data_IF_517891106257
#
_entry.id   IF_517891106257
#
_cell.length_a   1.000
_cell.length_b   1.000
_cell.length_c   1.000
_cell.angle_alpha   90.00
_cell.angle_beta   90.00
_cell.angle_gamma   90.00
#
_symmetry.space_group_name_H-M   'P 1'
#
loop_
_entity.id
_entity.type
_entity.pdbx_description
1 polymer ?
#
# COMPACT_ATOMS: atom_id res chain seq x y z
N UNK A 1 -16.08 5.46 11.45
CA UNK A 1 -15.72 6.67 10.23
C UNK A 1 -14.39 6.49 9.24
N UNK A 2 -13.67 7.14 8.40
CA UNK A 2 -12.85 7.36 8.16
C UNK A 2 -12.64 8.87 7.70
N UNK A 3 -11.10 9.46 8.56
CA UNK A 3 -10.85 10.90 8.02
C UNK A 3 -9.23 10.72 6.70
N UNK A 4 -9.15 11.11 6.38
CA UNK A 4 -7.89 11.03 5.20
C UNK A 4 -8.00 12.85 5.09
N UNK A 5 -6.43 13.45 5.66
CA UNK A 5 -5.84 14.80 6.09
C UNK A 5 -6.00 14.75 4.71
N UNK A 6 -5.72 16.41 4.13
CA UNK A 6 -5.54 16.90 3.24
C UNK A 6 -3.89 16.87 2.79
N UNK A 7 -3.90 16.55 1.57
CA UNK A 7 -2.37 16.63 0.87
C UNK A 7 -1.57 15.37 1.30
N UNK A 8 -2.11 14.78 1.81
CA UNK A 8 -1.76 12.85 2.26
C UNK A 8 -2.27 11.66 1.08
N UNK A 9 -1.53 10.81 1.00
CA UNK A 9 -1.76 9.33 0.46
C UNK A 9 -2.28 8.40 1.65
N UNK A 10 -3.80 8.11 1.31
CA UNK A 10 -4.45 7.39 2.36
C UNK A 10 -4.46 5.89 1.58
N UNK A 11 -4.19 4.91 2.24
CA UNK A 11 -4.17 3.73 1.69
C UNK A 11 -5.63 3.06 2.29
N UNK A 12 -6.49 2.14 1.84
CA UNK A 12 -7.25 1.55 2.43
C UNK A 12 -7.03 0.09 1.84
N UNK A 13 -6.64 -0.91 2.78
CA UNK A 13 -6.15 -2.42 2.15
C UNK A 13 -7.54 -3.04 3.52
N UNK A 14 -7.86 -4.29 2.71
CA UNK A 14 -8.51 -5.45 2.88
C UNK A 14 -8.67 -6.58 1.98
N UNK A 15 -8.90 -7.98 2.51
CA UNK A 15 -9.76 -9.07 1.70
C UNK A 15 -10.18 -8.80 0.36
N UNK A 16 -10.06 -9.48 -0.48
CA UNK A 16 -11.04 -9.00 -1.89
C UNK A 16 -12.78 -9.44 -1.04
N UNK A 17 -13.53 -8.23 -1.25
CA UNK A 17 -15.18 -8.54 -0.86
C UNK A 17 -15.28 -7.66 0.32
N UNK A 18 -14.03 -7.31 0.55
CA UNK A 18 -14.11 -6.17 2.31
C UNK A 18 -14.78 -5.18 2.17
N UNK A 19 -15.26 -4.97 1.13
CA UNK A 19 -16.06 -3.50 0.63
C UNK A 19 -15.44 -2.55 0.14
N UNK A 20 -14.34 -1.87 -0.17
CA UNK A 20 -13.08 -1.31 -0.13
C UNK A 20 -13.78 -0.53 -1.54
N UNK A 21 -14.04 -1.06 -3.12
CA UNK A 21 -14.64 -0.40 -4.00
C UNK A 21 -15.81 0.08 -3.55
N UNK A 22 -16.88 -0.19 -2.73
CA UNK A 22 -17.91 0.20 -2.41
C UNK A 22 -17.77 1.89 -1.46
N UNK A 23 -16.81 1.49 -0.64
CA UNK A 23 -15.91 2.64 0.07
C UNK A 23 -15.74 3.75 -0.97
N UNK A 24 -14.86 3.32 -1.68
CA UNK A 24 -14.22 4.48 -2.71
C UNK A 24 -14.99 5.04 -3.55
N UNK A 25 -16.26 4.26 -4.22
CA UNK A 25 -17.05 4.98 -4.81
C UNK A 25 -18.83 5.63 -4.28
N UNK A 26 -18.75 5.52 -2.48
CA UNK A 26 -19.70 6.09 -1.71
C UNK A 26 -18.68 7.52 -2.08
N UNK A 27 -17.65 7.66 -1.54
CA UNK A 27 -16.45 8.83 -1.52
C UNK A 27 -17.10 9.78 -2.99
N UNK A 28 -17.46 9.65 -3.87
CA UNK A 28 -18.00 10.32 -5.19
C UNK A 28 -19.32 10.41 -5.56
N UNK A 29 -20.09 9.73 -4.91
CA UNK A 29 -21.23 9.16 -4.68
C UNK A 29 -21.67 8.47 -5.82
N UNK A 30 -20.81 7.35 -6.66
CA UNK A 30 -21.63 6.63 -7.92
C UNK A 30 -21.84 6.01 -6.95
N UNK A 31 -21.90 5.10 -5.90
CA UNK A 31 -22.91 4.61 -4.53
C UNK A 31 -23.45 5.05 -3.37
N UNK A 32 -24.46 5.60 -3.36
CA UNK A 32 -25.02 6.31 -2.40
C UNK A 32 -25.13 5.77 -1.07
N UNK A 33 -24.41 6.31 -0.17
CA UNK A 33 -24.40 5.73 1.21
C UNK A 33 -25.77 5.41 2.00
N UNK A 34 -26.24 4.36 2.48
CA UNK A 34 -27.96 4.04 2.77
C UNK A 34 -27.74 4.88 3.97
N UNK A 35 -26.77 5.49 4.99
CA UNK A 35 -26.70 6.08 6.24
C UNK A 35 -24.91 7.33 6.37
N UNK A 36 -25.05 7.85 7.30
CA UNK A 36 -23.73 8.75 7.22
C UNK A 36 -23.80 10.16 6.35
N UNK A 37 -22.44 10.64 6.07
CA UNK A 37 -22.39 11.74 5.28
C UNK A 37 -21.09 11.59 4.68
N UNK A 38 -21.08 12.16 3.63
CA UNK A 38 -19.67 12.01 2.85
C UNK A 38 -18.94 13.71 3.02
N UNK A 39 -18.35 13.86 3.60
CA UNK A 39 -17.51 15.26 3.09
C UNK A 39 -16.25 15.16 2.60
N UNK A 40 -16.48 16.29 1.35
CA UNK A 40 -14.74 16.18 0.61
C UNK A 40 -14.33 17.98 0.37
N UNK A 41 -13.18 18.27 0.66
CA UNK A 41 -13.04 19.73 1.10
C UNK A 41 -13.66 20.64 1.89
N UNK A 42 -14.51 19.51 2.53
CA UNK A 42 -15.36 20.68 3.38
C UNK A 42 -16.74 20.83 3.20
N UNK A 43 -17.12 20.33 2.11
CA UNK A 43 -18.38 20.18 0.95
C UNK A 43 -18.86 18.73 1.11
N UNK A 44 -20.15 19.15 2.26
CA UNK A 44 -20.89 17.65 2.21
C UNK A 44 -21.71 16.92 1.54
N UNK A 45 -21.26 16.13 0.46
CA UNK A 45 -21.90 15.76 -0.88
C UNK A 45 -23.31 15.35 -0.79
N UNK A 46 -23.40 14.64 -0.07
CA UNK A 46 -24.86 13.49 0.56
C UNK A 46 -25.81 14.48 0.25
N UNK A 47 -26.01 15.64 0.74
CA UNK A 47 -26.82 16.38 0.60
C UNK A 47 -26.48 17.70 -0.36
N UNK A 48 -25.86 16.77 -1.92
CA UNK A 48 -26.29 18.01 -2.78
C UNK A 48 -27.37 17.19 -3.91
N UNK A 49 -27.90 18.10 -4.95
CA UNK A 49 -29.00 17.87 -5.64
C UNK A 49 -27.84 17.37 -6.94
N UNK A 50 -27.75 16.72 -7.79
CA UNK A 50 -27.25 15.78 -8.74
C UNK A 50 -26.98 17.17 -9.77
N UNK A 51 -27.57 18.39 -9.82
CA UNK A 51 -26.83 19.49 -10.14
C UNK A 51 -25.15 19.65 -9.87
N UNK A 52 -25.68 20.51 -8.32
CA UNK A 52 -24.82 20.44 -7.55
C UNK A 52 -23.48 19.55 -7.20
N UNK A 53 -23.93 18.11 -7.96
CA UNK A 53 -23.04 16.56 -7.22
C UNK A 53 -21.97 16.88 -8.77
N UNK A 54 -22.55 17.04 -9.67
CA UNK A 54 -21.66 17.02 -10.78
C UNK A 54 -20.96 18.11 -11.01
N UNK A 55 -21.11 19.49 -10.14
CA UNK A 55 -19.92 20.27 -10.40
C UNK A 55 -18.83 19.85 -9.44
N UNK A 56 -19.20 18.90 -7.85
CA UNK A 56 -18.62 18.68 -7.09
C UNK A 56 -17.47 17.47 -7.24
N UNK A 57 -18.03 16.57 -8.24
CA UNK A 57 -16.99 16.02 -8.74
C UNK A 57 -15.90 16.19 -9.74
N UNK A 58 -15.92 17.38 -9.95
CA UNK A 58 -15.07 17.77 -11.01
C UNK A 58 -13.49 18.18 -10.19
N UNK A 59 -13.86 18.20 -8.74
CA UNK A 59 -13.08 18.30 -7.71
C UNK A 59 -12.49 17.07 -7.38
N UNK A 60 -12.73 16.01 -7.74
CA UNK A 60 -12.78 14.57 -7.31
C UNK A 60 -12.17 13.91 -9.00
N UNK A 61 -10.83 13.57 -9.07
CA UNK A 61 -10.36 12.53 -9.80
C UNK A 61 -10.99 11.51 -9.36
N UNK A 62 -10.65 10.48 -10.95
CA UNK A 62 -10.81 9.33 -10.50
C UNK A 62 -10.25 8.43 -11.16
N UNK A 63 -9.53 6.98 -10.88
CA UNK A 63 -8.29 6.02 -11.12
C UNK A 63 -9.05 4.68 -11.12
N UNK A 64 -9.45 4.26 -12.34
CA UNK A 64 -10.19 3.14 -12.23
C UNK A 64 -9.42 1.73 -12.67
N UNK A 65 -9.60 0.58 -11.78
CA UNK A 65 -8.50 -1.07 -12.15
C UNK A 65 -8.41 -1.10 -13.56
N UNK A 66 -9.36 -0.84 -14.02
CA UNK A 66 -9.49 -0.84 -15.75
C UNK A 66 -9.68 0.23 -16.72
N UNK A 67 -7.93 0.95 -16.89
CA UNK A 67 -7.85 2.12 -17.61
C UNK A 67 -8.76 2.28 -17.89
N UNK A 68 -10.02 2.54 -17.87
CA UNK A 68 -11.04 3.11 -18.75
C UNK A 68 -11.33 3.62 -20.23
N UNK A 69 -10.43 3.99 -20.71
CA UNK A 69 -9.73 4.86 -22.05
C UNK A 69 -11.13 4.42 -22.69
N UNK A 70 -11.16 5.64 -23.76
CA UNK A 70 -11.89 5.43 -24.80
C UNK A 70 -11.41 5.18 -25.78
N UNK A 71 -11.46 3.79 -26.41
CA UNK A 71 -10.70 3.27 -27.67
C UNK A 71 -10.64 3.82 -29.03
N UNK A 72 -11.97 4.61 -29.23
CA UNK A 72 -12.38 5.62 -30.39
C UNK A 72 -11.45 6.94 -30.20
N UNK A 73 -10.80 7.38 -28.87
CA UNK A 73 -10.32 9.17 -29.17
C UNK A 73 -8.39 8.54 -29.00
N UNK A 74 -8.06 9.58 -29.24
CA UNK A 74 -6.39 9.85 -29.02
C UNK A 74 -5.88 9.76 -27.54
N UNK A 75 -5.05 9.93 -27.41
CA UNK A 75 -4.32 9.82 -25.96
C UNK A 75 -4.94 11.47 -25.78
N UNK A 76 -4.40 12.26 -26.48
CA UNK A 76 -4.98 14.03 -26.39
C UNK A 76 -6.56 13.75 -25.69
N UNK A 77 -7.12 13.11 -26.69
CA UNK A 77 -8.98 13.05 -26.62
C UNK A 77 -9.14 12.18 -25.28
N UNK A 78 -8.44 11.58 -24.86
CA UNK A 78 -8.88 11.02 -23.40
C UNK A 78 -8.64 12.01 -22.59
N UNK A 79 -7.33 12.56 -22.45
CA UNK A 79 -7.11 13.63 -21.25
C UNK A 79 -8.12 15.04 -21.45
N UNK A 80 -8.27 15.41 -22.73
CA UNK A 80 -9.15 16.52 -23.19
C UNK A 80 -10.86 16.36 -22.58
N UNK A 81 -11.38 14.86 -22.44
CA UNK A 81 -12.61 14.85 -22.20
C UNK A 81 -13.15 15.52 -21.02
N UNK A 82 -12.32 15.31 -19.78
CA UNK A 82 -13.14 16.36 -18.68
C UNK A 82 -13.10 17.53 -19.17
N UNK A 83 -12.64 18.39 -19.94
CA UNK A 83 -12.26 19.71 -20.01
C UNK A 83 -13.47 20.47 -21.27
N UNK A 84 -13.40 19.39 -21.92
CA UNK A 84 -14.59 19.78 -22.61
C UNK A 84 -16.24 19.72 -22.11
N UNK A 85 -16.58 18.86 -21.66
CA UNK A 85 -17.44 18.46 -20.69
C UNK A 85 -17.65 19.70 -19.95
N UNK A 86 -17.02 20.45 -19.82
CA UNK A 86 -16.97 21.93 -18.86
C UNK A 86 -17.08 22.95 -19.75
N UNK A 87 -17.10 22.76 -21.37
CA UNK A 87 -16.83 23.83 -22.10
C UNK A 87 -15.53 24.50 -21.75
N UNK A 88 -14.58 23.99 -21.27
CA UNK A 88 -12.94 24.69 -21.13
C UNK A 88 -12.93 25.08 -22.86
N UNK A 89 -11.98 26.76 -23.02
CA UNK A 89 -11.94 27.19 -24.43
C UNK A 89 -10.45 26.10 -24.75
N UNK A 90 -10.79 25.69 -26.20
CA UNK A 90 -9.53 25.17 -26.79
C UNK A 90 -8.21 25.24 -26.66
N UNK A 91 -7.79 26.02 -26.24
CA UNK A 91 -6.85 27.02 -26.26
C UNK A 91 -6.03 26.54 -24.97
N UNK A 92 -7.08 26.51 -23.86
CA UNK A 92 -7.10 25.95 -22.80
C UNK A 92 -7.15 24.64 -22.85
N UNK A 93 -7.61 24.26 -23.12
CA UNK A 93 -7.53 22.64 -23.58
C UNK A 93 -6.24 22.02 -23.84
N UNK A 94 -5.56 22.37 -24.80
CA UNK A 94 -4.68 22.24 -25.62
C UNK A 94 -3.10 22.85 -24.93
N UNK A 95 -3.29 23.60 -24.32
CA UNK A 95 -2.17 23.86 -22.96
C UNK A 95 -2.19 23.03 -21.89
N UNK A 96 -3.33 22.82 -21.32
CA UNK A 96 -3.51 21.74 -20.05
C UNK A 96 -3.02 20.54 -20.52
N UNK A 97 -3.96 19.94 -21.20
CA UNK A 97 -3.40 18.67 -21.52
C UNK A 97 -1.95 18.08 -22.12
N UNK A 98 -1.30 19.14 -23.12
CA UNK A 98 -0.19 18.95 -23.02
C UNK A 98 1.00 19.03 -21.74
N UNK A 99 0.32 20.04 -20.98
CA UNK A 99 1.34 19.98 -19.18
C UNK A 99 1.05 18.78 -18.98
N UNK A 100 -0.38 18.14 -18.94
CA UNK A 100 -0.92 16.91 -18.38
C UNK A 100 0.11 15.67 -19.18
N UNK A 101 0.20 15.57 -20.44
CA UNK A 101 0.65 14.77 -21.17
C UNK A 101 2.69 14.83 -20.46
N UNK A 102 3.07 15.69 -21.12
CA UNK A 102 4.62 15.58 -20.09
C UNK A 102 4.82 15.48 -18.65
N UNK A 103 3.54 15.74 -17.47
CA UNK A 103 4.09 15.34 -16.25
C UNK A 103 4.10 13.83 -16.37
N UNK A 104 3.29 12.88 -17.11
CA UNK A 104 3.15 11.69 -17.16
C UNK A 104 3.96 10.88 -18.23
N UNK A 105 5.10 11.59 -18.83
CA UNK A 105 6.07 11.12 -19.41
C UNK A 105 5.20 10.82 -20.68
N UNK A 106 4.08 11.26 -21.49
CA UNK A 106 3.84 10.95 -22.77
C UNK A 106 3.60 12.03 -23.76
N UNK A 107 4.86 12.81 -23.21
CA UNK A 107 4.64 14.59 -24.42
C UNK A 107 4.63 13.69 -25.86
N UNK A 108 5.43 12.62 -25.94
CA UNK A 108 5.82 12.36 -27.67
C UNK A 108 4.45 11.29 -28.00
N UNK A 109 3.16 10.97 -27.25
CA UNK A 109 2.12 9.99 -27.69
C UNK A 109 0.86 10.93 -27.92
N UNK A 110 0.71 11.96 -27.99
CA UNK A 110 -0.64 12.55 -28.39
C UNK A 110 -1.42 12.40 -29.04
N UNK A 111 -0.98 11.72 -30.91
CA UNK A 111 -2.12 11.12 -31.44
C UNK A 111 -2.14 9.69 -31.33
N UNK A 112 -1.30 9.45 -30.70
CA UNK A 112 -1.68 7.83 -30.28
C UNK A 112 -3.22 7.20 -29.69
N UNK A 113 -3.33 6.09 -30.31
CA UNK A 113 -4.71 5.37 -29.30
C UNK A 113 -4.55 4.73 -29.02
N UNK A 114 -5.71 4.61 -27.63
CA UNK A 114 -5.26 3.51 -26.77
C UNK A 114 -4.79 2.01 -27.24
N UNK A 115 -5.15 1.32 -28.23
CA UNK A 115 -4.53 0.17 -28.96
C UNK A 115 -3.10 0.40 -28.95
N UNK A 116 -2.43 1.14 -29.42
CA UNK A 116 -0.80 1.29 -29.21
C UNK A 116 -0.26 1.57 -28.24
N UNK A 117 -0.52 1.89 -27.09
CA UNK A 117 -0.27 1.85 -25.91
C UNK A 117 0.05 0.78 -25.10
N UNK A 118 1.50 0.47 -24.04
CA UNK A 118 1.43 -0.62 -23.20
C UNK A 118 0.32 -0.32 -22.10
N UNK A 119 0.31 -1.23 -20.84
CA UNK A 119 -0.48 -1.31 -19.97
C UNK A 119 -0.28 -0.08 -19.24
N UNK A 120 1.13 0.16 -18.85
CA UNK A 120 1.94 1.06 -18.23
C UNK A 120 1.59 2.66 -18.76
N UNK A 121 1.59 2.71 -19.99
CA UNK A 121 1.14 3.88 -20.78
C UNK A 121 -0.33 3.69 -20.63
N UNK A 122 -1.38 3.12 -20.92
CA UNK A 122 -2.90 3.52 -20.49
C UNK A 122 -2.62 4.13 -19.05
N UNK A 123 -1.89 3.64 -18.23
CA UNK A 123 -2.38 3.73 -16.83
C UNK A 123 -2.22 5.38 -16.89
N UNK A 124 -1.05 5.75 -17.36
CA UNK A 124 -0.44 6.96 -17.58
C UNK A 124 -1.54 8.30 -17.92
N UNK A 125 -2.02 7.72 -19.23
CA UNK A 125 -3.28 8.45 -19.59
C UNK A 125 -4.40 8.42 -18.59
N UNK A 126 -4.59 7.30 -18.01
CA UNK A 126 -6.05 7.90 -17.45
C UNK A 126 -5.65 8.70 -15.53
N UNK A 127 -4.45 8.42 -15.57
CA UNK A 127 -3.52 9.44 -14.52
C UNK A 127 -3.86 10.88 -15.16
N UNK A 128 -3.32 11.42 -16.24
CA UNK A 128 -3.41 12.50 -16.85
C UNK A 128 -4.75 12.89 -17.02
N UNK A 129 -5.87 12.31 -17.62
CA UNK A 129 -7.32 12.61 -17.45
C UNK A 129 -7.92 12.77 -16.30
N UNK A 130 -7.43 12.21 -15.30
CA UNK A 130 -8.08 12.20 -13.99
C UNK A 130 -7.56 13.54 -13.41
N UNK A 131 -6.57 13.74 -13.73
CA UNK A 131 -5.80 15.01 -12.85
C UNK A 131 -6.30 16.61 -13.89
N UNK A 132 -6.82 16.09 -15.33
CA UNK A 132 -7.95 17.45 -16.57
C UNK A 132 -8.08 18.31 -15.47
N UNK A 133 -9.40 18.01 -14.80
CA UNK A 133 -10.18 19.35 -14.07
C UNK A 133 -9.54 19.70 -13.07
N UNK A 134 -8.16 19.72 -12.27
CA UNK A 134 -7.29 20.29 -11.58
C UNK A 134 -8.04 19.76 -10.23
N UNK A 135 -8.21 18.36 -9.89
CA UNK A 135 -9.02 18.17 -8.38
C UNK A 135 -8.12 17.99 -7.14
N UNK A 136 -8.84 18.43 -5.96
CA UNK A 136 -8.30 18.31 -4.76
C UNK A 136 -8.45 16.97 -4.16
N UNK A 137 -8.85 16.33 -4.92
CA UNK A 137 -8.65 14.51 -4.27
C UNK A 137 -8.67 13.43 -5.57
N UNK A 138 -7.67 12.81 -5.06
CA UNK A 138 -7.48 11.38 -6.42
C UNK A 138 -8.07 10.22 -5.74
N UNK A 139 -9.22 9.36 -6.75
CA UNK A 139 -9.62 8.40 -5.66
C UNK A 139 -9.02 7.40 -6.98
N UNK A 140 -8.43 6.26 -6.19
CA UNK A 140 -7.80 4.87 -7.11
C UNK A 140 -7.97 3.97 -7.01
N UNK A 141 -9.03 3.04 -7.68
CA UNK A 141 -9.19 1.67 -7.27
C UNK A 141 -8.37 0.68 -8.17
N UNK A 142 -7.57 0.36 -6.95
CA UNK A 142 -7.05 -0.95 -7.84
C UNK A 142 -6.29 -0.41 -8.74
N UNK A 143 -5.50 0.80 -8.68
CA UNK A 143 -4.84 1.48 -10.06
C UNK A 143 -3.44 0.89 -10.52
N UNK A 144 -3.44 0.08 -9.87
CA UNK A 144 -1.43 -0.90 -10.06
C UNK A 144 -1.92 -2.83 -10.49
N UNK A 145 -3.22 -3.27 -10.36
CA UNK A 145 -3.20 -4.59 -10.25
C UNK A 145 -2.96 -5.29 -11.31
N UNK A 146 -3.39 -4.36 -12.68
CA UNK A 146 -3.57 -5.38 -14.33
C UNK A 146 -2.00 -4.62 -14.72
N UNK A 147 -0.70 -4.49 -13.96
CA UNK A 147 0.34 -3.82 -14.12
C UNK A 147 1.61 -5.22 -13.42
N UNK A 148 2.50 -5.20 -14.41
CA UNK A 148 4.04 -5.63 -13.77
C UNK A 148 4.59 -4.79 -12.73
N UNK A 149 5.25 -5.79 -12.24
CA UNK A 149 6.02 -5.12 -11.15
C UNK A 149 6.80 -3.98 -11.05
N UNK A 150 7.62 -3.74 -12.13
CA UNK A 150 8.69 -2.80 -12.79
C UNK A 150 7.51 -1.44 -12.96
N UNK A 151 6.52 -1.69 -13.76
CA UNK A 151 5.31 -0.97 -13.74
C UNK A 151 4.98 -0.20 -13.01
N UNK A 152 4.58 -0.97 -11.85
CA UNK A 152 3.56 -0.36 -10.86
C UNK A 152 4.52 0.11 -10.34
N UNK A 153 5.51 -0.01 -9.90
CA UNK A 153 6.94 0.80 -9.17
C UNK A 153 6.93 2.29 -9.78
N UNK A 154 7.14 1.89 -10.90
CA UNK A 154 6.79 3.57 -12.11
C UNK A 154 5.89 4.36 -11.52
N UNK A 155 4.61 3.87 -11.77
CA UNK A 155 3.01 4.47 -11.41
C UNK A 155 3.24 4.60 -9.96
N UNK A 156 3.66 4.15 -9.25
CA UNK A 156 3.29 4.80 -7.74
C UNK A 156 4.69 5.61 -7.39
N UNK A 157 5.81 6.11 -8.07
CA UNK A 157 6.50 6.88 -8.13
C UNK A 157 6.27 8.12 -8.77
N UNK A 158 5.27 7.80 -9.82
CA UNK A 158 4.52 8.77 -10.65
C UNK A 158 3.59 9.50 -9.43
N UNK A 159 2.82 8.53 -9.07
CA UNK A 159 1.88 9.54 -7.76
C UNK A 159 2.03 10.01 -6.50
N UNK A 160 3.09 9.64 -6.05
CA UNK A 160 3.98 10.22 -5.05
C UNK A 160 4.42 11.44 -5.52
N UNK A 161 4.99 11.49 -6.61
CA UNK A 161 5.74 12.23 -7.52
C UNK A 161 4.65 13.87 -7.27
N UNK A 162 3.27 13.87 -8.17
CA UNK A 162 2.31 14.39 -8.35
C UNK A 162 1.48 15.01 -6.91
N UNK A 163 1.40 14.15 -6.00
CA UNK A 163 0.88 13.96 -4.86
C UNK A 163 1.71 15.55 -3.66
N UNK A 164 2.87 15.35 -3.90
CA UNK A 164 4.44 16.07 -3.09
C UNK A 164 3.94 17.57 -4.24
N UNK A 165 3.93 17.16 -5.88
CA UNK A 165 3.67 18.83 -6.50
C UNK A 165 2.51 19.71 -6.14
N UNK A 166 1.68 18.68 -6.36
CA UNK A 166 0.54 19.25 -6.37
C UNK A 166 -0.34 19.83 -5.19
N UNK A 167 0.05 19.41 -4.19
CA UNK A 167 -0.67 18.91 -2.80
C UNK A 167 -1.80 18.30 -2.88
N UNK A 168 -2.12 16.89 -3.50
CA UNK A 168 -3.35 16.61 -3.57
C UNK A 168 -3.24 15.51 -3.10
N UNK A 169 -4.67 15.58 -2.47
CA UNK A 169 -5.12 14.19 -1.61
C UNK A 169 -5.69 13.03 -2.63
N UNK A 170 -4.64 11.71 -1.78
CA UNK A 170 -4.67 10.73 -2.56
C UNK A 170 -5.86 9.70 -1.41
N UNK A 171 -6.28 9.01 -2.00
CA UNK A 171 -7.37 8.00 -1.43
C UNK A 171 -6.67 6.23 -2.77
N UNK A 172 -6.27 5.77 -1.95
CA UNK A 172 -6.18 4.13 -3.15
C UNK A 172 -6.91 3.02 -2.04
N UNK A 173 -7.24 2.59 -3.08
CA UNK A 173 -7.40 1.00 -2.34
C UNK A 173 -6.37 -0.13 -3.10
N UNK A 174 -6.30 -0.81 -2.30
CA UNK A 174 -5.66 -2.23 -2.22
C UNK A 174 -5.82 -3.65 -2.03
N UNK A 175 -4.89 -4.39 -2.71
CA UNK A 175 -5.02 -5.26 -1.39
C UNK A 175 -3.37 -5.84 -1.73
N UNK A 176 -2.75 -5.43 -2.28
CA UNK A 176 -1.16 -5.21 -2.20
C UNK A 176 -0.71 -4.43 -0.92
N UNK A 177 -0.27 -5.33 -0.35
CA UNK A 177 0.56 -4.36 1.11
C UNK A 177 2.02 -3.65 0.56
N UNK A 178 2.91 -4.17 -0.23
CA UNK A 178 4.02 -3.56 -0.68
C UNK A 178 3.45 -1.94 -1.45
N UNK A 179 2.21 -1.61 -2.01
CA UNK A 179 2.18 -0.45 -2.32
C UNK A 179 1.84 0.49 -1.40
N UNK A 180 0.87 0.05 -0.34
CA UNK A 180 1.15 0.99 0.74
C UNK A 180 1.90 1.10 1.59
N UNK A 181 2.96 0.34 1.92
CA UNK A 181 4.96 0.29 2.26
C UNK A 181 5.40 1.65 1.68
N UNK A 182 4.87 1.20 0.35
CA UNK A 182 5.94 2.01 -0.96
C UNK A 182 5.31 3.50 -0.60
N UNK A 183 4.28 4.16 -0.97
CA UNK A 183 3.95 5.28 -0.66
C UNK A 183 2.94 6.30 0.15
N UNK A 184 1.72 5.36 0.74
CA UNK A 184 0.99 5.61 1.69
C UNK A 184 1.63 6.45 2.84
N UNK A 185 1.22 7.39 3.26
CA UNK A 185 1.42 8.02 5.02
C UNK A 185 0.96 7.59 6.30
N UNK A 186 -0.84 7.06 5.73
CA UNK A 186 -1.30 6.57 6.67
C UNK A 186 -2.32 5.48 5.59
N UNK A 187 -2.93 4.49 6.72
CA UNK A 187 -3.49 3.12 6.20
C UNK A 187 -4.92 2.75 7.38
N UNK A 188 -5.96 2.57 6.61
CA UNK A 188 -6.83 1.55 6.97
C UNK A 188 -7.00 0.17 6.51
N UNK A 189 -7.57 -0.26 7.64
CA UNK A 189 -7.75 -1.89 7.33
C UNK A 189 -9.26 -1.90 7.79
N UNK A 190 -9.33 -2.49 6.43
CA UNK A 190 -11.54 -2.77 6.29
C UNK A 190 -11.53 -4.51 6.19
N UNK A 191 -12.69 -4.86 6.68
CA UNK A 191 -13.02 -6.13 6.78
C UNK A 191 -14.21 -6.43 7.01
N UNK A 192 -15.03 -6.87 6.17
CA UNK A 192 -16.59 -7.36 5.97
C UNK A 192 -17.49 -6.01 6.18
N UNK A 193 -16.88 -4.90 5.42
CA UNK A 193 -17.89 -3.80 5.39
C UNK A 193 -17.60 -2.62 6.66
N UNK A 194 -16.36 -3.38 7.63
CA UNK A 194 -15.98 -2.71 8.80
C UNK A 194 -14.43 -1.89 8.56
N UNK A 195 -14.56 -0.57 9.59
CA UNK A 195 -13.03 -0.25 9.54
C UNK A 195 -12.55 -0.74 11.15
N UNK A 196 -11.53 -1.46 10.95
CA UNK A 196 -10.99 -2.73 12.05
C UNK A 196 -9.61 -1.90 12.61
N UNK A 197 -9.15 -0.76 11.59
CA UNK A 197 -8.05 -0.44 12.19
C UNK A 197 -7.46 0.81 11.54
N UNK A 198 -6.61 2.14 12.11
CA UNK A 198 -6.61 3.04 11.27
C UNK A 198 -5.23 3.62 11.94
N UNK A 199 -4.33 4.05 11.32
CA UNK A 199 -2.98 4.60 11.61
C UNK A 199 -2.38 5.04 10.60
N UNK A 200 -1.06 5.88 11.08
CA UNK A 200 0.25 6.11 10.06
C UNK A 200 0.49 4.50 9.44
N UNK A 201 1.13 4.40 8.51
CA UNK A 201 1.79 3.04 7.95
C UNK A 201 2.80 2.53 8.98
N UNK A 202 3.55 3.64 9.70
CA UNK A 202 4.69 3.35 10.32
C UNK A 202 3.89 2.80 11.94
N UNK A 203 2.83 3.19 12.31
CA UNK A 203 2.09 2.38 13.44
C UNK A 203 1.95 0.95 12.96
N UNK A 204 0.43 1.10 12.13
CA UNK A 204 0.05 -0.17 11.72
C UNK A 204 1.27 -1.61 11.24
N UNK A 205 2.51 -1.27 10.89
CA UNK A 205 3.52 -2.05 10.83
C UNK A 205 4.34 -2.40 11.71
N UNK A 206 4.58 -1.21 12.41
CA UNK A 206 5.29 -1.88 14.03
C UNK A 206 4.60 -2.24 15.11
N UNK A 207 3.14 -1.61 15.43
CA UNK A 207 2.28 -1.96 16.57
C UNK A 207 1.03 -2.25 16.43
N UNK A 208 0.56 -3.19 14.88
CA UNK A 208 -0.43 -4.08 14.65
C UNK A 208 -1.49 -4.16 15.78
N UNK A 209 -2.84 -3.48 15.98
CA UNK A 209 -3.40 -3.64 17.33
C UNK A 209 -4.25 -4.83 16.74
N UNK A 210 -4.85 -5.30 15.89
CA UNK A 210 -5.53 -6.16 15.61
C UNK A 210 -5.13 -7.29 15.30
N UNK A 211 -5.61 -8.15 15.13
CA UNK A 211 -5.22 -9.98 14.80
C UNK A 211 -5.32 -10.18 13.32
N UNK A 212 -6.02 -9.11 12.86
CA UNK A 212 -5.86 -9.32 11.57
C UNK A 212 -5.28 -8.11 10.50
N UNK A 213 -4.53 -6.98 11.21
CA UNK A 213 -3.24 -6.08 10.51
C UNK A 213 -2.14 -7.06 10.96
N UNK A 214 -2.38 -7.85 11.80
CA UNK A 214 -1.37 -8.42 12.28
C UNK A 214 -0.70 -9.62 10.86
N UNK A 215 -1.67 -10.50 10.75
CA UNK A 215 -1.93 -11.53 9.58
C UNK A 215 -1.57 -10.47 8.32
N UNK A 216 -2.19 -9.30 7.91
CA UNK A 216 -1.86 -9.12 6.51
C UNK A 216 -0.46 -8.21 6.66
N UNK A 217 0.21 -7.86 7.99
CA UNK A 217 1.63 -7.71 7.65
C UNK A 217 2.53 -9.30 7.40
N UNK A 218 2.21 -9.98 8.18
CA UNK A 218 2.63 -11.50 8.32
C UNK A 218 2.91 -11.53 6.92
N UNK A 219 1.60 -11.95 6.05
CA UNK A 219 1.30 -11.91 4.71
C UNK A 219 2.36 -11.30 3.56
N UNK A 220 3.03 -10.33 4.03
CA UNK A 220 4.16 -9.92 2.97
C UNK A 220 5.39 -10.48 4.23
N UNK A 221 5.79 -10.65 4.55
CA UNK A 221 7.14 -11.33 5.02
C UNK A 221 7.02 -12.66 4.70
N UNK A 222 7.02 -13.13 3.74
CA UNK A 222 7.17 -14.59 3.33
C UNK A 222 8.16 -15.15 3.63
N UNK A 223 8.61 -15.47 4.94
CA UNK A 223 9.93 -16.64 5.37
C UNK A 223 8.83 -17.96 5.30
N UNK A 224 9.05 -18.99 4.41
CA UNK A 224 8.39 -20.27 4.54
C UNK A 224 9.42 -20.91 5.29
N UNK A 225 9.12 -22.13 5.70
CA UNK A 225 10.04 -22.84 6.46
C UNK A 225 10.82 -23.78 5.23
N UNK A 226 12.36 -24.00 5.07
CA UNK A 226 12.29 -24.57 3.68
C UNK A 226 11.59 -26.44 3.72
N UNK A 227 11.90 -26.54 2.97
CA UNK A 227 11.18 -28.18 2.93
C UNK A 227 12.57 -29.12 3.91
N UNK A 228 13.50 -28.95 3.61
CA UNK A 228 14.27 -30.05 4.32
C UNK A 228 14.45 -29.74 6.15
N UNK A 229 13.77 -28.48 6.04
CA UNK A 229 13.65 -28.23 7.80
C UNK A 229 12.25 -28.92 8.07
N UNK A 230 11.22 -28.70 7.24
CA UNK A 230 9.77 -29.14 7.72
C UNK A 230 9.78 -30.32 8.09
N UNK A 231 9.98 -31.15 7.41
CA UNK A 231 10.81 -32.85 7.57
C UNK A 231 11.04 -33.14 8.71
N UNK A 232 12.11 -32.17 9.12
CA UNK A 232 12.88 -32.68 10.26
C UNK A 232 12.25 -31.63 11.83
N UNK A 233 11.51 -30.78 11.17
CA UNK A 233 11.21 -30.31 12.34
C UNK A 233 9.83 -30.92 13.18
N UNK A 234 9.81 -31.01 14.72
CA UNK A 234 9.52 -31.68 16.19
C UNK A 234 8.82 -30.54 16.81
N UNK A 235 7.81 -30.40 17.15
CA UNK A 235 7.19 -29.72 18.40
C UNK A 235 8.15 -29.86 19.77
N UNK A 236 8.02 -30.94 20.08
CA UNK A 236 8.32 -31.13 21.29
C UNK A 236 10.32 -31.81 20.94
N UNK A 237 10.66 -31.00 22.03
CA UNK A 237 12.34 -31.04 22.28
C UNK A 237 12.97 -32.72 22.60
N UNK A 238 14.11 -33.20 22.02
CA UNK A 238 14.51 -34.35 22.36
C UNK A 238 16.01 -33.84 22.26
N UNK A 239 16.52 -34.97 22.44
CA UNK A 239 18.65 -35.39 22.98
C UNK A 239 19.15 -35.04 22.07
N UNK A 240 19.80 -33.93 21.72
CA UNK A 240 21.04 -32.84 21.06
C UNK A 240 19.99 -31.98 20.17
N UNK A 241 18.69 -32.00 20.42
CA UNK A 241 18.16 -30.69 19.41
C UNK A 241 18.29 -29.57 19.69
N UNK A 242 18.56 -28.43 18.35
CA UNK A 242 18.55 -27.50 18.46
C UNK A 242 17.08 -26.58 18.40
N UNK A 243 17.17 -25.91 18.72
CA UNK A 243 15.74 -24.59 18.38
C UNK A 243 15.81 -23.79 17.27
N UNK A 244 14.74 -23.81 16.43
CA UNK A 244 14.27 -23.23 15.14
C UNK A 244 13.16 -21.86 15.85
N UNK A 245 13.69 -21.06 15.73
CA UNK A 245 13.20 -19.80 15.95
C UNK A 245 12.98 -18.59 15.22
N UNK A 246 11.70 -18.12 15.06
CA UNK A 246 11.06 -16.96 14.35
C UNK A 246 11.62 -15.72 15.43
N UNK A 247 11.83 -14.68 14.51
CA UNK A 247 12.61 -13.69 15.55
C UNK A 247 11.82 -12.19 14.10
N UNK A 248 11.38 -11.59 15.39
CA UNK A 248 10.41 -10.50 14.24
C UNK A 248 11.43 -8.91 15.14
N UNK A 249 11.67 -8.42 14.40
CA UNK A 249 12.32 -7.15 14.59
C UNK A 249 11.55 -5.82 14.23
N UNK A 250 11.88 -4.68 14.86
CA UNK A 250 10.41 -3.77 14.98
C UNK A 250 11.88 -2.45 15.89
N UNK A 251 11.66 -1.73 15.13
CA UNK A 251 12.19 -0.26 15.73
C UNK A 251 13.24 0.01 16.04
N UNK A 252 13.62 0.43 16.94
CA UNK A 252 15.17 0.56 17.41
C UNK A 252 15.95 -1.11 17.48
N UNK A 253 15.28 -2.05 17.70
CA UNK A 253 16.01 -3.62 17.79
C UNK A 253 16.33 -4.38 16.72
N UNK A 254 16.17 -3.68 15.27
CA UNK A 254 16.38 -3.75 13.72
C UNK A 254 17.59 -3.38 13.96
N UNK A 255 18.46 -1.96 14.05
CA UNK A 255 19.10 -1.36 13.70
C UNK A 255 20.09 -1.85 14.93
N UNK A 256 20.24 -2.58 16.10
CA UNK A 256 20.86 -2.97 17.10
C UNK A 256 21.44 -4.96 16.66
N UNK A 257 22.92 -4.97 16.92
CA UNK A 257 23.58 -6.03 16.90
C UNK A 257 23.50 -7.04 17.80
N UNK A 258 22.31 -7.35 17.74
CA UNK A 258 21.58 -8.38 18.81
C UNK A 258 21.93 -9.86 18.59
N UNK A 259 21.97 -10.41 17.65
CA UNK A 259 22.43 -11.42 17.36
C UNK A 259 23.97 -12.07 17.89
N UNK A 260 24.38 -10.60 17.19
CA UNK A 260 26.36 -10.79 17.79
C UNK A 260 26.13 -10.84 19.58
N UNK A 261 25.15 -9.76 19.93
CA UNK A 261 25.95 -9.67 21.58
C UNK A 261 25.09 -11.16 21.62
N UNK A 262 24.04 -11.52 21.65
CA UNK A 262 23.61 -12.93 22.20
C UNK A 262 24.63 -14.49 21.91
N UNK A 263 25.33 -14.02 20.56
CA UNK A 263 26.79 -14.90 20.35
C UNK A 263 27.70 -14.99 21.60
N UNK A 264 27.84 -13.75 21.75
CA UNK A 264 28.70 -13.16 23.04
C UNK A 264 28.56 -13.25 24.46
N UNK A 265 27.39 -13.08 24.64
CA UNK A 265 26.94 -13.65 26.39
C UNK A 265 26.53 -14.86 26.91
N UNK A 266 25.84 -15.10 25.58
CA UNK A 266 25.43 -16.91 26.48
C UNK A 266 25.91 -17.60 25.28
N UNK A 267 27.28 -17.54 24.70
CA UNK A 267 27.66 -18.56 24.02
C UNK A 267 26.97 -19.63 23.35
N UNK A 268 25.99 -18.85 22.30
CA UNK A 268 25.09 -19.23 21.58
C UNK A 268 25.87 -19.21 19.85
N UNK A 269 25.41 -20.13 19.13
CA UNK A 269 25.83 -19.75 17.80
C UNK A 269 24.51 -19.60 17.05
N UNK A 270 23.80 -18.46 16.48
CA UNK A 270 22.86 -18.64 15.45
C UNK A 270 23.13 -18.74 14.16
N UNK A 271 22.38 -19.93 13.07
CA UNK A 271 22.44 -20.06 11.47
C UNK A 271 21.59 -19.73 11.25
N UNK A 272 21.86 -18.58 10.18
CA UNK A 272 20.57 -17.58 9.72
C UNK A 272 20.02 -18.65 8.55
N UNK A 273 18.89 -19.24 8.39
CA UNK A 273 18.32 -19.95 7.22
C UNK A 273 17.88 -19.20 6.32
N UNK A 274 16.63 -17.88 6.98
CA UNK A 274 16.40 -17.02 6.06
C UNK A 274 15.93 -15.80 6.77
N UNK A 275 16.34 -14.37 5.94
CA UNK A 275 15.67 -13.07 6.92
C UNK A 275 15.66 -12.42 5.73
N UNK A 276 14.18 -11.31 6.12
CA UNK A 276 13.87 -10.67 5.20
C UNK A 276 14.03 -9.34 5.48
N UNK A 277 14.30 -8.14 5.59
CA UNK A 277 13.48 -6.56 6.08
C UNK A 277 13.46 -5.84 4.81
N UNK A 278 12.18 -4.48 5.67
CA UNK A 278 11.62 -4.47 4.82
C UNK A 278 11.38 -2.60 6.02
N UNK A 279 10.91 -1.55 4.93
CA UNK A 279 10.23 -0.83 5.39
C UNK A 279 8.85 -0.66 5.25
N UNK A 280 8.89 0.27 6.34
CA UNK A 280 7.02 0.34 5.82
C UNK A 280 7.29 2.36 6.78
N UNK A 281 6.27 3.15 6.01
CA UNK A 281 6.57 4.90 6.50
C UNK A 281 7.58 5.33 6.92
N UNK A 282 8.55 4.69 6.72
CA UNK A 282 10.29 5.00 7.22
C UNK A 282 10.54 4.47 8.48
N UNK A 283 10.17 3.21 8.66
CA UNK A 283 10.14 2.22 9.58
C UNK A 283 10.50 1.38 9.40
N UNK A 284 11.94 0.59 9.75
CA UNK A 284 12.41 -1.00 9.50
C UNK A 284 11.72 -1.83 10.12
N UNK A 285 12.00 -2.90 9.82
CA UNK A 285 10.66 -4.02 10.86
C UNK A 285 11.59 -5.07 9.60
N UNK A 286 11.55 -6.11 10.06
CA UNK A 286 12.09 -7.43 9.78
C UNK A 286 12.24 -8.64 10.56
N UNK A 287 12.22 -9.65 9.46
CA UNK A 287 11.84 -11.62 10.09
C UNK A 287 13.01 -12.23 10.26
N UNK A 288 13.54 -13.25 10.54
CA UNK A 288 14.35 -14.16 10.46
C UNK A 288 14.20 -15.18 10.91
N UNK A 289 14.41 -16.54 10.40
CA UNK A 289 14.69 -18.05 10.88
C UNK A 289 15.61 -18.00 11.01
N UNK A 290 16.06 -19.01 12.31
CA UNK A 290 17.47 -18.87 12.88
C UNK A 290 16.94 -20.55 13.73
N UNK A 291 18.20 -21.26 13.61
CA UNK A 291 18.63 -22.14 14.31
C UNK A 291 19.53 -21.71 15.49
N UNK A 292 19.29 -21.76 17.06
CA UNK A 292 20.30 -21.15 17.85
C UNK A 292 20.94 -22.07 18.41
N UNK A 293 21.91 -22.80 18.38
CA UNK A 293 23.36 -23.73 18.78
C UNK A 293 24.11 -23.50 19.91
N UNK A 294 23.91 -24.26 21.30
CA UNK A 294 23.91 -23.69 22.44
C UNK A 294 23.63 -25.00 23.09
N UNK A 295 23.82 -24.74 24.82
CA UNK A 295 23.24 -25.59 25.93
C UNK A 295 21.96 -25.29 25.96
N UNK A 296 20.82 -25.91 26.16
CA UNK A 296 19.38 -25.56 26.53
C UNK A 296 19.76 -24.23 27.40
N UNK A 297 20.28 -23.89 28.73
CA UNK A 297 20.15 -23.19 30.00
C UNK A 297 20.80 -21.40 28.58
N UNK A 298 21.32 -21.63 27.93
CA UNK A 298 22.45 -20.52 27.36
C UNK A 298 20.99 -20.37 26.12
N UNK A 299 20.67 -21.24 25.64
CA UNK A 299 19.39 -21.00 24.36
C UNK A 299 18.34 -19.86 25.11
N UNK A 300 17.63 -20.80 26.24
CA UNK A 300 16.77 -20.60 27.07
C UNK A 300 17.27 -19.10 27.70
N UNK A 301 18.53 -18.08 28.23
CA UNK A 301 19.10 -16.99 28.52
C UNK A 301 18.79 -16.33 27.20
N UNK A 302 19.26 -16.50 26.14
CA UNK A 302 19.55 -15.59 24.76
C UNK A 302 18.46 -15.54 24.67
N UNK A 303 17.25 -16.31 24.68
CA UNK A 303 15.77 -15.63 24.22
C UNK A 303 14.92 -15.04 24.96
N UNK A 304 15.37 -15.11 26.47
CA UNK A 304 14.66 -14.39 27.23
C UNK A 304 15.51 -12.64 27.05
N UNK A 305 16.36 -12.66 26.93
CA UNK A 305 17.84 -11.21 26.34
C UNK A 305 17.07 -10.52 25.29
N UNK A 306 16.72 -11.36 24.21
CA UNK A 306 16.22 -11.17 23.02
C UNK A 306 14.68 -10.00 23.11
N UNK A 307 13.75 -10.94 23.97
CA UNK A 307 12.26 -10.60 24.22
C UNK A 307 12.78 -9.59 25.11
N UNK A 308 13.40 -9.33 26.08
CA UNK A 308 13.79 -7.92 26.92
C UNK A 308 14.34 -6.50 26.36
N UNK A 309 14.97 -7.08 24.78
CA UNK A 309 15.21 -6.37 23.69
C UNK A 309 14.67 -6.09 22.49
N UNK A 310 12.96 -6.36 23.03
CA UNK A 310 12.27 -5.62 22.02
C UNK A 310 11.67 -6.26 20.70
N UNK A 311 12.84 -7.79 20.91
CA UNK A 311 12.46 -8.52 19.76
C UNK A 311 11.27 -9.68 20.50
N UNK A 312 10.44 -10.12 19.21
CA UNK A 312 9.52 -10.93 19.38
C UNK A 312 10.40 -12.72 18.91
N UNK A 313 10.26 -13.30 19.45
CA UNK A 313 10.80 -14.57 18.95
C UNK A 313 9.67 -15.70 19.68
N UNK A 314 9.75 -16.35 18.61
CA UNK A 314 8.48 -17.86 18.77
C UNK A 314 9.55 -18.95 18.36
N UNK A 315 9.58 -20.00 18.98
CA UNK A 315 10.02 -21.05 19.13
C UNK A 315 8.98 -21.75 18.21
N UNK A 316 9.44 -22.55 17.17
CA UNK A 316 8.78 -22.96 15.58
C UNK A 316 8.49 -24.58 16.03
N UNK A 317 10.03 -24.94 16.53
CA UNK A 317 9.86 -26.20 16.85
C UNK A 317 11.42 -26.26 17.45
N UNK A 318 12.21 -27.91 17.02
CA UNK A 318 13.35 -28.70 17.51
C UNK A 318 13.56 -29.31 15.89
N UNK A 319 15.11 -29.04 15.94
CA UNK A 319 15.76 -30.00 14.50
C UNK A 319 16.86 -30.61 15.12
#
# INVERSE_FOLDING_TARGET
>A
SLHVPAGQIYGVIGASGAGKSTLIRCVNLLERPTEGSVLVDGQELTTLSESELTKARRQIGMIFQHFNLLSSRTVFGNVALPLELDNTPKDEIKRRVTELLSLVGLGDKHDSYPSNLSGGQKQRVAIARALASNPKVLLCDEATSALDPATTRSILELLKDINRRLGLTILLITHEMDVVKRICDCVAVISNGELIEQDTVSEVFSHPKTPLAQKFIQSTLHLDIPEDYQERLQAEPFTDCVPMLRLEFTGQSVDAPLLSETARRFNVNNNIISAQMDYAGGVKFGIMLTEMHGTQQDTQAAIAWLQEHHVKVEVLGYV
#
